data_IF_576497674401
#
_entry.id   IF_576497674401
#
_cell.length_a   1.000
_cell.length_b   1.000
_cell.length_c   1.000
_cell.angle_alpha   90.00
_cell.angle_beta   90.00
_cell.angle_gamma   90.00
#
_symmetry.space_group_name_H-M   'P 1'
#
loop_
_entity.id
_entity.type
_entity.pdbx_description
1 polymer ?
#
# COMPACT_ATOMS: atom_id res chain seq x y z
N UNK A 1 67.14 17.35 1.54
CA UNK A 1 65.61 17.76 3.08
C UNK A 1 64.74 18.01 2.20
N UNK A 2 64.61 18.97 0.81
CA UNK A 2 63.23 19.15 0.26
C UNK A 2 62.38 18.24 -0.52
N UNK A 3 63.29 17.19 -0.74
CA UNK A 3 63.06 15.84 -1.84
C UNK A 3 62.11 14.80 -1.06
N UNK A 4 62.26 14.36 0.42
CA UNK A 4 61.31 13.59 1.31
C UNK A 4 60.68 14.38 1.98
N UNK A 5 59.96 15.41 1.79
CA UNK A 5 58.81 16.20 2.07
C UNK A 5 57.80 15.97 1.00
N UNK A 6 58.37 16.09 -0.42
CA UNK A 6 57.56 16.01 -1.34
C UNK A 6 56.71 14.80 -1.83
N UNK A 7 58.08 13.76 -1.72
CA UNK A 7 56.98 11.86 -1.20
C UNK A 7 56.29 11.86 -0.14
N UNK A 8 56.61 12.39 0.46
CA UNK A 8 55.33 12.05 2.25
C UNK A 8 54.22 12.94 1.76
N UNK A 9 53.97 13.98 0.48
CA UNK A 9 52.65 14.50 0.50
C UNK A 9 52.06 13.41 -0.49
N UNK A 10 52.79 13.11 -1.53
CA UNK A 10 52.34 12.29 -2.44
C UNK A 10 51.79 11.21 -2.18
N UNK A 11 52.72 10.67 -0.85
CA UNK A 11 51.68 9.21 0.01
C UNK A 11 50.22 9.26 0.23
N UNK A 12 50.54 11.04 1.25
CA UNK A 12 49.74 11.21 1.95
C UNK A 12 48.09 11.38 1.05
N UNK A 13 48.51 11.78 -0.33
CA UNK A 13 47.34 12.10 -1.27
C UNK A 13 47.18 10.92 -1.86
N UNK A 14 47.75 9.81 -2.16
CA UNK A 14 47.77 8.62 -2.38
C UNK A 14 46.79 7.92 -1.49
N UNK A 15 47.24 7.90 -0.59
CA UNK A 15 46.21 7.29 0.71
C UNK A 15 44.59 7.92 1.04
N UNK A 16 44.76 9.18 0.93
CA UNK A 16 43.44 9.48 0.96
C UNK A 16 42.62 9.44 -0.12
N UNK A 17 43.04 9.51 -1.68
CA UNK A 17 42.34 9.30 -2.72
C UNK A 17 41.61 7.39 -3.07
N UNK A 18 42.78 6.92 -2.62
CA UNK A 18 42.97 5.32 -2.24
C UNK A 18 41.39 5.02 -1.06
N UNK A 19 41.45 5.44 -0.06
CA UNK A 19 40.29 5.69 1.08
C UNK A 19 39.06 5.92 0.69
N UNK A 20 39.04 7.32 0.15
CA UNK A 20 37.61 7.66 -0.94
C UNK A 20 37.12 6.91 -2.14
N UNK A 21 38.18 6.09 -2.87
CA UNK A 21 37.75 5.31 -3.63
C UNK A 21 37.22 4.03 -2.73
N UNK A 22 37.85 3.85 -1.66
CA UNK A 22 36.92 2.58 -1.36
C UNK A 22 35.55 2.70 -0.20
N UNK A 23 35.86 4.11 0.46
CA UNK A 23 34.44 4.45 0.74
C UNK A 23 33.38 4.45 -0.63
N UNK A 24 33.50 4.94 -1.81
CA UNK A 24 32.77 5.42 -2.55
C UNK A 24 32.36 3.53 -3.39
N UNK A 25 32.68 2.53 -2.73
CA UNK A 25 32.55 1.46 -3.32
C UNK A 25 31.91 0.54 -2.41
N UNK A 26 32.12 0.89 -1.36
CA UNK A 26 31.26 0.26 -0.15
C UNK A 26 30.11 0.73 -0.29
N UNK A 27 29.83 1.92 -0.41
CA UNK A 27 28.47 2.58 -0.42
C UNK A 27 27.19 2.67 -1.60
N UNK A 28 27.08 1.21 -2.33
CA UNK A 28 25.86 1.73 -2.68
C UNK A 28 24.27 1.47 -2.22
N UNK A 29 24.18 2.44 -2.93
CA UNK A 29 22.47 3.13 -2.06
C UNK A 29 21.90 1.85 -2.03
N UNK A 30 21.13 0.95 -0.91
CA UNK A 30 20.35 0.06 -1.34
C UNK A 30 19.02 0.88 -1.85
N UNK A 31 18.46 0.28 -3.40
CA UNK A 31 17.70 0.40 -3.88
C UNK A 31 16.40 0.53 -2.53
N UNK A 32 15.57 1.78 -2.59
CA UNK A 32 14.59 1.38 -1.66
C UNK A 32 13.61 0.11 -2.20
N UNK A 33 13.54 -0.96 -1.62
CA UNK A 33 12.29 -1.78 -1.44
C UNK A 33 11.45 -1.96 -1.14
N UNK A 34 10.48 -2.18 -2.09
CA UNK A 34 9.03 -2.57 -0.73
C UNK A 34 8.70 -3.43 0.17
N UNK A 35 8.37 -3.11 1.23
CA UNK A 35 8.52 -4.49 2.47
C UNK A 35 7.64 -5.92 1.99
N UNK A 36 6.56 -5.28 1.15
CA UNK A 36 5.31 -6.54 0.77
C UNK A 36 4.93 -6.14 -0.62
N UNK A 37 5.03 -7.62 -1.60
CA UNK A 37 5.44 -7.43 -3.14
C UNK A 37 4.20 -8.13 -3.23
N UNK A 38 2.97 -8.38 -3.65
CA UNK A 38 1.60 -8.84 -3.98
C UNK A 38 2.29 -9.39 -5.65
N UNK A 39 2.57 -10.40 -6.21
CA UNK A 39 2.62 -10.74 -7.57
C UNK A 39 1.15 -11.12 -8.16
N UNK A 40 0.48 -11.67 -7.41
CA UNK A 40 -0.53 -12.38 -7.17
C UNK A 40 -1.47 -12.30 -8.45
N UNK A 41 -1.45 -10.93 -9.27
CA UNK A 41 -2.64 -10.57 -10.06
C UNK A 41 -1.54 -10.48 -11.83
N UNK A 42 -0.32 -10.20 -11.42
CA UNK A 42 0.66 -10.03 -12.78
C UNK A 42 1.63 -10.09 -13.15
N UNK A 43 2.00 -10.99 -11.83
CA UNK A 43 3.55 -11.48 -11.86
C UNK A 43 4.76 -10.62 -11.55
N UNK A 44 4.23 -9.31 -11.47
CA UNK A 44 4.68 -8.12 -10.99
C UNK A 44 4.86 -7.41 -9.55
N UNK A 45 5.15 -7.19 -8.79
CA UNK A 45 4.87 -6.33 -7.26
C UNK A 45 3.62 -5.08 -7.35
N UNK A 46 2.65 -5.26 -7.16
CA UNK A 46 1.62 -4.42 -6.80
C UNK A 46 0.80 -4.61 -5.36
N UNK A 47 1.52 -3.16 -4.52
CA UNK A 47 0.26 -3.46 -3.58
C UNK A 47 0.53 -1.60 -3.56
N UNK A 48 -0.67 -1.13 -3.95
CA UNK A 48 -0.89 0.25 -3.85
C UNK A 48 -2.00 0.70 -2.93
N UNK A 49 -1.57 1.92 -2.46
CA UNK A 49 -2.40 2.36 -1.35
C UNK A 49 -2.74 1.64 0.19
N UNK A 50 -1.47 1.25 0.72
CA UNK A 50 -1.55 0.27 1.32
C UNK A 50 -1.91 1.02 2.73
N UNK A 51 -2.90 0.77 3.73
CA UNK A 51 -3.29 1.49 5.17
C UNK A 51 -3.27 0.08 5.85
N UNK A 52 -1.86 0.38 7.01
CA UNK A 52 -1.75 -0.66 8.30
C UNK A 52 -2.35 -0.24 9.70
N UNK A 53 -3.08 -1.32 10.00
CA UNK A 53 -3.28 -1.10 11.34
C UNK A 53 -2.93 -2.20 12.40
N UNK A 54 -2.61 -2.14 13.26
CA UNK A 54 -2.20 -3.26 14.63
C UNK A 54 -3.51 -3.86 15.16
N UNK A 55 -4.08 -4.84 15.01
CA UNK A 55 -5.02 -5.56 15.49
C UNK A 55 -5.02 -7.06 16.03
N UNK A 56 -5.91 -7.38 17.05
CA UNK A 56 -5.48 -8.55 17.75
C UNK A 56 -3.94 -9.45 17.81
N UNK A 57 -2.68 -8.15 18.17
CA UNK A 57 -1.55 -8.66 18.15
C UNK A 57 -1.00 -8.85 17.19
N UNK A 58 -1.42 -8.65 16.01
CA UNK A 58 -0.65 -8.48 14.79
C UNK A 58 -1.17 -7.52 13.27
N UNK A 59 -0.14 -7.00 12.77
CA UNK A 59 -0.15 -5.88 11.70
C UNK A 59 -0.96 -6.52 10.76
N UNK A 60 -2.44 -5.90 10.54
CA UNK A 60 -2.98 -5.92 9.01
C UNK A 60 -2.61 -4.89 7.97
N UNK A 61 -2.57 -5.39 6.80
CA UNK A 61 -2.10 -4.15 5.53
C UNK A 61 -3.66 -4.56 4.66
N UNK A 62 -4.03 -3.21 4.69
CA UNK A 62 -4.88 -3.09 3.48
C UNK A 62 -3.90 -2.70 2.14
N UNK A 63 -4.70 -2.83 0.91
CA UNK A 63 -3.84 -2.80 -0.34
C UNK A 63 -4.77 -2.82 -1.31
N UNK A 64 -4.86 -1.68 -2.18
CA UNK A 64 -5.35 -2.26 -4.11
C UNK A 64 -4.57 -3.00 -4.75
N UNK A 65 -5.38 -4.23 -4.98
CA UNK A 65 -4.96 -4.91 -6.17
C UNK A 65 -5.31 -4.94 -7.80
N UNK A 66 -4.65 -4.63 -8.79
CA UNK A 66 -5.26 -4.54 -9.83
C UNK A 66 -5.95 -5.64 -10.14
N UNK A 67 -7.13 -5.32 -11.38
CA UNK A 67 -7.49 -6.20 -12.24
C UNK A 67 -6.56 -7.54 -12.67
N UNK A 68 -7.25 -8.48 -12.21
CA UNK A 68 -6.93 -9.91 -13.05
C UNK A 68 -6.72 -10.08 -14.14
N UNK A 69 -5.54 -9.99 -15.30
CA UNK A 69 -5.07 -9.95 -16.85
C UNK A 69 -5.72 -11.49 -17.19
N UNK A 70 -6.08 -12.54 -16.98
CA UNK A 70 -6.86 -13.46 -17.06
C UNK A 70 -8.28 -13.91 -16.81
N UNK A 71 -9.19 -12.59 -16.22
CA UNK A 71 -10.13 -12.27 -16.29
C UNK A 71 -10.77 -11.35 -16.64
N UNK A 72 -11.75 -11.58 -17.93
CA UNK A 72 -12.20 -10.45 -18.13
C UNK A 72 -13.13 -10.11 -17.66
N UNK A 73 -13.28 -8.53 -17.33
CA UNK A 73 -14.31 -7.96 -16.46
C UNK A 73 -13.41 -7.65 -15.20
N UNK A 74 -12.71 -8.39 -14.37
CA UNK A 74 -12.66 -8.44 -13.53
C UNK A 74 -11.91 -6.88 -13.13
N UNK A 75 -12.33 -6.07 -11.80
CA UNK A 75 -12.24 -5.14 -11.23
C UNK A 75 -11.10 -5.11 -10.27
N UNK A 76 -10.82 -4.07 -9.46
CA UNK A 76 -9.86 -3.75 -8.49
C UNK A 76 -10.35 -4.21 -7.17
N UNK A 77 -9.24 -5.03 -6.36
CA UNK A 77 -9.96 -5.51 -5.18
C UNK A 77 -9.14 -5.29 -3.97
N UNK A 78 -9.52 -5.49 -2.69
CA UNK A 78 -8.72 -4.91 -2.28
C UNK A 78 -7.76 -6.12 -1.27
N UNK A 79 -6.55 -6.34 -1.31
CA UNK A 79 -6.06 -7.47 -1.00
C UNK A 79 -5.67 -7.19 0.76
N UNK A 80 -5.19 -8.14 1.44
CA UNK A 80 -5.23 -8.44 3.00
C UNK A 80 -3.73 -8.90 3.19
N UNK A 81 -2.94 -8.86 3.75
CA UNK A 81 -1.53 -8.80 4.08
C UNK A 81 -1.31 -8.58 5.73
N UNK A 82 -0.70 -9.83 6.46
CA UNK A 82 -0.52 -10.05 7.75
C UNK A 82 1.36 -9.89 8.11
N UNK A 83 1.26 -9.30 8.86
CA UNK A 83 2.59 -9.41 9.75
C UNK A 83 2.80 -9.23 11.22
N UNK A 84 3.91 -9.64 11.56
CA UNK A 84 3.76 -9.61 13.43
C UNK A 84 5.21 -8.79 13.49
N UNK A 85 5.47 -8.40 12.61
CA UNK A 85 6.96 -7.73 13.05
C UNK A 85 7.24 -6.12 11.65
N UNK A 86 6.10 -5.89 11.10
CA UNK A 86 5.86 -4.79 9.70
C UNK A 86 7.07 -5.24 8.76
N UNK A 87 7.95 -6.22 8.88
CA UNK A 87 9.19 -6.24 8.21
C UNK A 87 8.86 -7.63 7.15
N UNK A 88 8.28 -8.70 7.62
CA UNK A 88 7.71 -10.04 7.09
C UNK A 88 6.41 -10.05 6.89
N UNK A 89 5.96 -10.10 5.69
CA UNK A 89 4.59 -9.92 5.21
C UNK A 89 3.76 -11.00 4.71
N UNK A 90 2.57 -11.75 4.80
CA UNK A 90 2.06 -12.84 4.14
C UNK A 90 1.01 -12.25 3.72
N UNK A 91 0.21 -12.46 2.83
CA UNK A 91 -0.70 -12.48 1.81
C UNK A 91 -2.20 -13.23 2.83
N UNK A 92 -3.05 -12.42 3.48
CA UNK A 92 -3.57 -13.55 4.00
C UNK A 92 -5.43 -13.42 3.65
N UNK A 93 -5.90 -12.70 2.88
CA UNK A 93 -7.05 -12.50 2.11
C UNK A 93 -7.02 -11.60 1.32
N UNK A 94 -8.71 -11.34 0.75
CA UNK A 94 -9.09 -10.25 -0.66
C UNK A 94 -10.47 -10.11 -0.21
N UNK A 95 -10.52 -8.87 -0.32
CA UNK A 95 -12.25 -8.65 -0.31
C UNK A 95 -12.03 -8.40 -1.69
N UNK A 96 -13.47 -8.81 -2.18
CA UNK A 96 -13.83 -9.00 -3.88
C UNK A 96 -14.95 -8.25 -3.64
N UNK A 97 -15.96 -7.31 -5.29
CA UNK A 97 -17.20 -7.01 -5.22
C UNK A 97 -18.00 -8.50 -4.73
N UNK A 98 -18.95 -7.75 -4.27
CA UNK A 98 -20.32 -8.39 -3.41
C UNK A 98 -21.01 -8.67 -4.93
N UNK A 99 -21.48 -9.59 -5.08
CA UNK A 99 -22.83 -9.99 -6.28
C UNK A 99 -23.67 -8.98 -6.55
N UNK A 100 -24.42 -8.30 -5.15
CA UNK A 100 -25.80 -7.49 -5.58
C UNK A 100 -24.95 -6.35 -4.72
N UNK A 101 -24.03 -5.81 -4.83
CA UNK A 101 -23.34 -4.53 -4.37
C UNK A 101 -23.75 -3.90 -5.43
N UNK A 102 -24.14 -3.17 -6.50
CA UNK A 102 -24.56 -2.50 -7.29
C UNK A 102 -23.32 -1.52 -8.01
N UNK A 103 -22.92 -0.99 -6.90
CA UNK A 103 -21.92 0.15 -6.58
C UNK A 103 -20.25 -0.57 -6.99
N UNK A 104 -19.73 -1.92 -6.15
CA UNK A 104 -18.93 -2.33 -6.28
C UNK A 104 -18.64 -3.35 -7.72
N UNK A 105 -19.51 -3.39 -7.90
CA UNK A 105 -19.29 -4.30 -9.81
C UNK A 105 -18.12 -3.65 -10.73
N UNK A 106 -17.50 -3.06 -10.46
CA UNK A 106 -16.42 -2.68 -11.26
C UNK A 106 -14.98 -2.89 -10.12
N UNK A 107 -15.01 -2.56 -8.87
CA UNK A 107 -14.30 -2.67 -8.52
C UNK A 107 -13.95 -2.13 -7.08
N UNK A 108 -13.13 -1.94 -6.31
CA UNK A 108 -12.83 -1.79 -4.79
C UNK A 108 -10.87 -1.32 -4.81
N UNK A 109 -10.67 -0.16 -4.13
CA UNK A 109 -9.32 -0.05 -4.34
C UNK A 109 -9.46 1.66 -2.82
N UNK A 110 -8.24 2.28 -2.66
CA UNK A 110 -8.07 2.78 -2.03
C UNK A 110 -8.21 2.54 -0.56
N UNK A 111 -8.11 1.61 0.26
CA UNK A 111 -8.67 1.05 1.68
C UNK A 111 -8.53 2.13 2.66
N UNK A 112 -9.06 2.37 3.54
CA UNK A 112 -8.22 3.11 4.89
C UNK A 112 -9.09 2.55 6.38
N UNK A 113 -8.77 1.99 6.74
CA UNK A 113 -8.68 1.13 7.77
C UNK A 113 -8.52 1.89 9.16
N UNK A 114 -9.62 1.59 10.45
CA UNK A 114 -9.99 2.53 11.52
C UNK A 114 -9.85 1.06 12.58
N UNK A 115 -9.47 0.69 13.39
CA UNK A 115 -9.38 -0.11 14.95
C UNK A 115 -10.46 0.56 15.92
N UNK A 116 -12.33 0.21 16.25
CA UNK A 116 -12.21 0.87 17.10
C UNK A 116 -13.78 -0.17 17.71
N UNK A 117 -13.50 0.21 18.90
CA UNK A 117 -14.56 -1.19 19.71
C UNK A 117 -13.98 -2.52 19.55
N UNK A 118 -12.68 -3.09 19.52
CA UNK A 118 -12.70 -4.01 19.03
C UNK A 118 -12.86 -4.46 18.12
N UNK A 119 -13.08 -4.17 16.76
CA UNK A 119 -13.41 -4.53 15.13
C UNK A 119 -12.62 -3.40 14.78
N UNK A 120 -11.98 -3.94 13.01
CA UNK A 120 -11.69 -2.91 12.28
C UNK A 120 -12.81 -2.48 11.55
N UNK A 121 -12.84 -1.59 11.30
CA UNK A 121 -14.07 -0.43 10.07
C UNK A 121 -13.01 -0.10 9.16
N UNK A 122 -13.13 -0.48 8.17
CA UNK A 122 -12.99 -0.20 6.64
C UNK A 122 -13.46 0.14 5.45
N UNK A 123 -12.97 1.71 5.12
CA UNK A 123 -13.77 2.60 4.44
C UNK A 123 -12.93 2.56 2.77
N UNK A 124 -13.14 2.05 2.17
CA UNK A 124 -12.61 1.89 1.04
C UNK A 124 -14.16 2.55 -0.56
N UNK A 125 -12.92 2.90 -1.60
CA UNK A 125 -13.65 3.66 -2.42
C UNK A 125 -14.01 2.75 -3.77
N UNK A 126 -15.12 2.78 -4.00
CA UNK A 126 -15.61 1.82 -5.41
C UNK A 126 -15.06 2.53 -6.70
N UNK A 127 -14.99 1.55 -7.60
CA UNK A 127 -13.76 1.63 -9.02
C UNK A 127 -14.49 1.44 -10.10
N UNK A 128 -14.42 2.71 -10.99
CA UNK A 128 -14.53 2.19 -12.18
C UNK A 128 -16.21 2.35 -12.84
N UNK A 129 -17.02 3.04 -11.74
CA UNK A 129 -18.07 3.87 -12.19
C UNK A 129 -18.03 5.17 -12.83
N UNK A 130 -16.78 5.69 -12.89
CA UNK A 130 -16.91 7.20 -13.48
C UNK A 130 -17.80 8.44 -11.80
N UNK A 131 -18.55 9.02 -12.28
CA UNK A 131 -19.52 10.12 -11.19
C UNK A 131 -20.26 9.02 -10.46
N UNK A 132 -19.95 8.06 -10.39
CA UNK A 132 -20.48 7.01 -9.28
C UNK A 132 -19.85 6.47 -8.28
N UNK A 133 -18.95 6.76 -8.63
CA UNK A 133 -17.21 6.50 -7.61
C UNK A 133 -17.95 6.95 -6.60
N UNK A 134 -18.38 6.02 -5.06
CA UNK A 134 -18.85 6.46 -4.15
C UNK A 134 -17.41 5.73 -2.68
N UNK A 135 -17.74 6.54 -1.47
CA UNK A 135 -17.04 5.49 -0.18
C UNK A 135 -17.70 4.49 0.34
N UNK A 136 -17.13 3.21 0.77
CA UNK A 136 -18.54 2.16 0.94
C UNK A 136 -17.48 1.86 2.63
N UNK A 137 -18.31 1.59 3.25
CA UNK A 137 -17.93 0.67 4.74
C UNK A 137 -18.01 -0.16 4.99
N UNK A 138 -17.19 -1.58 5.68
CA UNK A 138 -17.54 -2.28 5.98
C UNK A 138 -16.63 -2.85 7.36
N UNK A 139 -17.39 -4.24 7.89
CA UNK A 139 -16.84 -3.85 9.50
C UNK A 139 -16.38 -5.46 9.84
N UNK A 140 -15.01 -5.75 10.03
CA UNK A 140 -14.64 -7.00 11.07
C UNK A 140 -14.08 -6.78 11.81
N UNK A 141 -14.44 -8.43 12.89
CA UNK A 141 -14.04 -8.83 14.09
C UNK A 141 -12.61 -9.38 14.04
N UNK A 142 -12.27 -9.86 12.71
CA UNK A 142 -11.22 -10.78 12.47
C UNK A 142 -10.45 -10.48 11.89
N UNK A 143 -10.33 -8.90 11.22
CA UNK A 143 -9.61 -8.15 10.12
C UNK A 143 -9.41 -8.88 8.81
N UNK A 144 -10.11 -10.01 8.81
CA UNK A 144 -9.90 -10.70 6.96
C UNK A 144 -11.55 -10.70 6.19
N UNK A 145 -12.59 -11.31 7.08
CA UNK A 145 -14.04 -11.17 6.75
C UNK A 145 -14.54 -9.82 7.16
N UNK A 146 -15.22 -9.48 5.90
CA UNK A 146 -15.89 -8.34 6.00
C UNK A 146 -17.20 -8.14 6.16
N UNK A 147 -17.85 -7.32 6.75
CA UNK A 147 -19.43 -7.44 6.91
C UNK A 147 -19.81 -5.88 5.97
N UNK A 148 -20.72 -6.00 4.97
CA UNK A 148 -20.81 -4.63 3.89
C UNK A 148 -21.86 -3.41 5.17
N UNK A 149 -21.83 -2.27 5.38
CA UNK A 149 -22.68 -1.49 5.93
C UNK A 149 -23.91 -1.53 5.01
N UNK A 150 -25.14 -1.77 5.21
CA UNK A 150 -26.24 -1.79 4.33
C UNK A 150 -26.72 -0.20 3.82
N UNK A 151 -26.06 0.42 4.53
CA UNK A 151 -26.03 2.12 4.20
C UNK A 151 -25.21 2.48 2.98
N UNK A 152 -24.52 1.57 2.51
CA UNK A 152 -23.57 1.84 1.32
C UNK A 152 -24.35 2.13 0.30
N UNK A 153 -23.54 3.20 -0.90
CA UNK A 153 -21.95 4.03 0.02
C UNK A 153 -22.97 5.00 1.06
N UNK A 154 -21.70 4.98 2.18
CA UNK A 154 -21.81 5.97 2.72
C UNK A 154 -21.46 7.40 2.51
N UNK A 155 -20.56 7.67 1.88
CA UNK A 155 -20.51 8.91 1.23
C UNK A 155 -20.27 8.76 -0.48
N UNK A 156 -21.41 10.00 -0.62
CA UNK A 156 -21.17 10.47 -2.16
C UNK A 156 -21.34 11.97 -2.24
N UNK A 157 -20.01 12.82 -2.72
CA UNK A 157 -19.72 13.96 -3.05
C UNK A 157 -21.19 14.73 -3.51
N UNK A 158 -21.96 15.69 -3.02
CA UNK A 158 -23.21 16.67 -3.63
C UNK A 158 -22.06 18.21 -3.33
N UNK A 159 -23.14 18.80 -4.40
CA UNK A 159 -22.86 20.06 -3.92
C UNK A 159 -21.76 21.11 -5.65
N UNK A 160 -22.20 21.91 -5.92
CA UNK A 160 -21.85 22.45 -7.62
C UNK A 160 -20.06 22.38 -7.61
N UNK A 161 -19.34 22.47 -6.41
CA UNK A 161 -17.30 21.98 -6.34
C UNK A 161 -17.20 21.62 -6.79
N UNK A 162 -17.94 19.85 -6.89
CA UNK A 162 -17.41 18.36 -6.90
C UNK A 162 -17.31 17.93 -8.48
N UNK A 163 -16.49 17.12 -8.78
CA UNK A 163 -16.65 16.41 -9.74
C UNK A 163 -17.41 15.12 -9.95
N UNK A 164 -18.25 15.20 -8.89
CA UNK A 164 -19.12 13.75 -9.05
C UNK A 164 -18.49 12.61 -8.01
N UNK A 165 -17.41 12.31 -7.93
CA UNK A 165 -16.78 11.44 -7.83
C UNK A 165 -16.14 11.36 -6.09
N UNK A 166 -16.06 10.19 -5.32
CA UNK A 166 -15.29 10.14 -3.79
C UNK A 166 -14.42 9.60 -4.23
N UNK A 167 -12.78 9.64 -4.19
CA UNK A 167 -12.03 8.40 -4.05
C UNK A 167 -11.10 8.78 -2.71
N UNK A 168 -9.86 8.14 -3.03
CA UNK A 168 -9.00 7.94 -1.93
C UNK A 168 -9.02 8.28 -0.82
N UNK A 169 -10.04 7.14 0.04
CA UNK A 169 -10.57 7.79 1.31
C UNK A 169 -9.12 7.35 2.22
N UNK A 170 -8.76 8.55 2.98
CA UNK A 170 -7.78 8.79 4.30
C UNK A 170 -8.29 9.02 5.46
N UNK A 171 -8.30 8.29 6.40
CA UNK A 171 -8.72 8.35 8.14
C UNK A 171 -7.27 9.04 9.10
N UNK A 172 -7.58 9.85 9.27
CA UNK A 172 -7.24 10.53 10.22
C UNK A 172 -7.87 10.12 11.74
N UNK A 173 -7.11 10.37 12.87
CA UNK A 173 -7.33 9.62 13.96
C UNK A 173 -6.33 10.43 15.20
#
# INVERSE_FOLDING_TARGET
MAINHLESIKMRVYVLLLTCLFFSLLGKPQQPRMMYEDTSRRGVPFSKDPHVVNFQGRYLMYYTLPPRLDVSGSGANIGIASSKDLVNWSKVGEITPEKNAVYEKNGLCAPGALVRDGKIHLFYQTYGNGKNDAICHAVSTDGIHFDRDPSNPVFHPTGDWNCGRAIDCLLYT
#
